data_IF_479984779285
#
_entry.id   IF_479984779285
#
_cell.length_a   1.000
_cell.length_b   1.000
_cell.length_c   1.000
_cell.angle_alpha   90.00
_cell.angle_beta   90.00
_cell.angle_gamma   90.00
#
_symmetry.space_group_name_H-M   'P 1'
#
loop_
_entity.id
_entity.type
_entity.pdbx_description
1 polymer ?
#
# COMPACT_ATOMS: atom_id res chain seq x y z
N UNK A 1 12.90 19.47 -3.80
CA UNK A 1 12.45 18.40 -3.17
C UNK A 1 11.63 17.50 -3.61
N UNK A 2 11.78 16.35 -4.24
CA UNK A 2 10.51 15.24 -5.01
C UNK A 2 9.90 14.47 -3.35
N UNK A 3 8.26 15.06 -3.62
CA UNK A 3 8.06 14.10 -2.00
C UNK A 3 6.23 13.81 -3.15
N UNK A 4 6.48 12.18 -3.16
CA UNK A 4 5.42 11.45 -3.85
C UNK A 4 4.64 11.12 -2.99
N UNK A 5 3.16 11.54 -3.19
CA UNK A 5 2.00 11.09 -3.09
C UNK A 5 1.90 9.30 -3.79
N UNK A 6 0.78 8.67 -3.35
CA UNK A 6 0.87 7.26 -4.08
C UNK A 6 -0.25 6.39 -3.75
N UNK A 7 -0.47 5.15 -4.26
CA UNK A 7 -1.88 4.37 -3.35
C UNK A 7 -1.14 2.98 -3.99
N UNK A 8 -1.53 1.88 -3.32
CA UNK A 8 -1.63 0.43 -4.13
C UNK A 8 -2.80 -0.21 -3.38
N UNK A 9 -3.14 -1.08 -3.87
CA UNK A 9 -4.51 -1.81 -3.85
C UNK A 9 -3.79 -3.30 -3.04
N UNK A 10 -3.91 -3.59 -1.68
CA UNK A 10 -2.93 -4.27 -1.00
C UNK A 10 -4.09 -5.75 -1.09
N UNK A 11 -4.71 -5.91 -1.45
CA UNK A 11 -5.67 -6.84 -1.97
C UNK A 11 -5.01 -8.42 -2.39
N UNK A 12 -4.35 -8.01 -3.57
CA UNK A 12 -3.25 -9.28 -3.77
C UNK A 12 -1.70 -8.91 -4.01
N UNK A 13 -0.89 -10.06 -3.69
CA UNK A 13 0.49 -9.90 -3.85
C UNK A 13 0.27 -10.03 -5.35
N UNK A 14 0.12 -9.33 -6.13
CA UNK A 14 0.30 -9.42 -7.56
C UNK A 14 1.72 -8.35 -8.17
N UNK A 15 2.37 -8.73 -8.99
CA UNK A 15 2.88 -8.33 -9.55
C UNK A 15 2.86 -6.49 -10.12
N UNK A 16 1.80 -6.14 -10.21
CA UNK A 16 1.19 -4.85 -10.35
C UNK A 16 1.45 -3.86 -9.27
N UNK A 17 1.44 -4.24 -7.87
CA UNK A 17 1.74 -3.51 -7.26
C UNK A 17 3.14 -3.45 -6.95
N UNK A 18 3.99 -5.00 -6.90
CA UNK A 18 5.31 -4.50 -6.81
C UNK A 18 5.97 -3.83 -7.57
N UNK A 19 5.61 -3.77 -8.95
CA UNK A 19 6.44 -3.16 -10.08
C UNK A 19 6.05 -1.62 -10.18
N UNK A 20 4.89 -1.18 -9.55
CA UNK A 20 4.50 0.30 -8.95
C UNK A 20 5.33 0.26 -7.66
N UNK A 21 5.91 -0.74 -6.81
CA UNK A 21 6.95 0.35 -5.99
C UNK A 21 8.15 0.52 -6.59
N UNK A 22 8.63 -0.14 -7.37
CA UNK A 22 10.06 -0.40 -8.49
C UNK A 22 10.38 0.87 -9.01
N UNK A 23 8.53 0.79 -9.84
CA UNK A 23 8.79 2.08 -10.66
C UNK A 23 8.62 3.66 -9.90
N UNK A 24 8.27 3.48 -8.56
CA UNK A 24 8.54 4.41 -7.47
C UNK A 24 9.84 4.98 -6.97
N UNK A 25 10.77 3.81 -6.96
CA UNK A 25 11.93 3.99 -7.25
C UNK A 25 12.56 4.84 -8.03
N UNK A 26 12.47 3.88 -8.89
CA UNK A 26 12.82 4.95 -10.50
C UNK A 26 13.13 6.52 -10.07
N UNK A 27 11.64 6.94 -9.78
CA UNK A 27 11.00 7.95 -9.91
C UNK A 27 12.22 8.93 -8.67
N UNK A 28 13.30 8.00 -7.74
CA UNK A 28 13.93 9.04 -7.13
C UNK A 28 13.16 10.10 -5.86
N UNK A 29 12.45 9.93 -4.91
CA UNK A 29 11.47 10.39 -4.05
C UNK A 29 12.90 11.06 -3.25
N UNK A 30 12.57 11.72 -2.32
CA UNK A 30 12.96 12.33 -1.19
C UNK A 30 11.92 11.47 -0.05
N UNK A 31 10.78 11.76 0.06
CA UNK A 31 9.25 10.91 0.68
C UNK A 31 8.64 10.70 -0.27
N UNK A 32 8.08 9.65 0.16
CA UNK A 32 6.62 8.56 -0.16
C UNK A 32 5.80 8.89 1.12
N UNK A 33 4.80 9.50 0.52
CA UNK A 33 3.62 8.97 1.01
C UNK A 33 2.56 7.69 0.51
N UNK A 34 2.82 6.51 1.30
CA UNK A 34 1.95 5.73 0.31
C UNK A 34 0.21 4.77 1.42
N UNK A 35 -0.30 5.24 0.24
CA UNK A 35 -2.01 5.65 0.83
C UNK A 35 -2.34 3.73 0.51
N UNK A 36 -2.94 3.39 1.33
CA UNK A 36 -2.82 1.09 1.10
C UNK A 36 -4.63 1.73 1.33
N UNK A 37 -5.12 0.93 0.14
CA UNK A 37 -6.53 0.97 -0.15
C UNK A 37 -6.82 -0.03 0.94
N UNK A 38 -6.87 -0.27 1.73
CA UNK A 38 -6.98 -1.23 2.78
C UNK A 38 -8.69 -1.55 2.97
N UNK A 39 -9.73 -0.69 1.98
CA UNK A 39 -11.30 -1.24 2.30
C UNK A 39 -11.46 -2.36 0.80
N UNK A 40 -10.57 -2.49 0.20
CA UNK A 40 -10.59 -3.08 -1.05
C UNK A 40 -10.11 -4.37 -0.82
N UNK A 41 -9.41 -4.77 -0.09
CA UNK A 41 -9.68 -6.01 0.96
C UNK A 41 -11.12 -6.43 1.11
N UNK A 42 -12.17 -5.56 1.46
CA UNK A 42 -13.33 -6.17 1.84
C UNK A 42 -14.11 -6.41 0.73
N UNK A 43 -13.81 -5.56 -0.31
CA UNK A 43 -14.77 -5.83 -1.48
C UNK A 43 -14.53 -7.17 -2.83
N UNK A 44 -13.09 -7.24 -3.05
CA UNK A 44 -12.99 -8.38 -3.49
C UNK A 44 -13.08 -9.41 -3.06
N UNK A 45 -13.46 -10.25 -3.92
CA UNK A 45 -13.15 -11.78 -4.25
C UNK A 45 -11.45 -12.19 -4.37
N UNK A 46 -10.72 -11.97 -3.44
CA UNK A 46 -9.56 -12.12 -3.55
C UNK A 46 -9.78 -13.63 -2.98
N UNK A 47 -8.78 -14.26 -4.55
CA UNK A 47 -8.71 -16.17 -3.97
C UNK A 47 -8.39 -16.45 -2.31
N UNK A 48 -9.10 -17.26 -2.12
CA UNK A 48 -9.21 -17.83 -1.00
C UNK A 48 -7.85 -19.08 -1.77
N UNK A 49 -6.93 -18.83 -2.35
CA UNK A 49 -5.67 -19.76 -2.62
C UNK A 49 -5.66 -20.59 -1.59
N UNK A 50 -6.32 -21.35 -1.26
CA UNK A 50 -5.92 -22.86 -0.14
C UNK A 50 -5.55 -22.25 1.23
N UNK A 51 -5.86 -21.44 1.83
CA UNK A 51 -5.28 -20.96 3.20
C UNK A 51 -6.33 -19.83 3.76
N UNK A 52 -6.36 -20.65 5.22
CA UNK A 52 -7.28 -20.33 6.14
C UNK A 52 -7.36 -18.80 6.95
N UNK A 53 -6.45 -18.16 6.17
CA UNK A 53 -6.00 -16.87 6.46
C UNK A 53 -7.47 -15.83 6.36
N UNK A 54 -7.66 -14.99 7.34
CA UNK A 54 -8.35 -14.03 7.35
C UNK A 54 -8.48 -12.63 6.60
N UNK A 55 -8.97 -11.96 6.37
CA UNK A 55 -8.92 -10.78 5.56
C UNK A 55 -8.00 -9.92 5.90
N UNK A 56 -8.06 -9.70 7.29
CA UNK A 56 -6.85 -9.07 8.09
C UNK A 56 -5.71 -9.24 7.79
N UNK A 57 -5.12 -10.46 8.65
CA UNK A 57 -4.45 -11.40 7.91
C UNK A 57 -3.83 -11.07 7.02
N UNK A 58 -4.70 -11.73 5.26
CA UNK A 58 -3.69 -11.20 4.36
C UNK A 58 -4.01 -9.79 4.27
N UNK A 59 -4.27 -8.69 4.12
CA UNK A 59 -3.94 -7.18 4.58
C UNK A 59 -2.47 -6.99 5.46
N UNK A 60 -2.39 -7.53 6.37
CA UNK A 60 -1.12 -7.63 7.84
C UNK A 60 0.22 -7.97 6.66
N UNK A 61 -0.70 -9.49 6.11
CA UNK A 61 0.82 -9.82 5.60
C UNK A 61 1.45 -9.35 4.50
N UNK A 62 0.30 -8.56 3.17
CA UNK A 62 0.55 -7.98 2.22
C UNK A 62 1.55 -6.71 2.12
N UNK A 63 0.95 -6.02 3.28
CA UNK A 63 1.45 -4.96 3.74
C UNK A 63 2.85 -4.72 4.56
N UNK A 64 3.14 -6.47 5.23
CA UNK A 64 4.42 -6.78 5.60
C UNK A 64 5.30 -6.87 4.37
N UNK A 65 5.05 -7.23 3.41
CA UNK A 65 5.92 -7.51 2.08
C UNK A 65 6.36 -6.59 1.28
N UNK A 66 5.34 -5.47 1.39
CA UNK A 66 5.30 -4.25 0.46
C UNK A 66 6.49 -2.96 1.57
N UNK A 67 6.18 -3.07 2.75
CA UNK A 67 7.17 -2.18 3.59
C UNK A 67 8.43 -3.31 3.47
N UNK A 68 8.77 -4.14 3.52
CA UNK A 68 10.07 -5.06 3.44
C UNK A 68 10.70 -4.51 2.78
N UNK A 69 9.64 -4.44 1.04
CA UNK A 69 10.02 -4.45 -0.50
C UNK A 69 10.96 -2.58 -0.25
N UNK A 70 9.96 -2.30 -0.18
CA UNK A 70 10.03 -0.24 -0.05
C UNK A 70 11.50 -0.15 1.21
N UNK A 71 12.01 -1.35 1.71
CA UNK A 71 13.15 -0.79 2.99
C UNK A 71 13.88 -1.47 2.67
N UNK A 72 14.02 -2.29 1.38
CA UNK A 72 14.88 -3.26 0.51
C UNK A 72 15.84 -2.24 -0.36
N UNK A 73 14.73 -1.36 -1.16
CA UNK A 73 14.64 -0.39 -1.96
C UNK A 73 15.58 1.38 -0.93
N UNK A 74 15.41 1.11 0.01
CA UNK A 74 15.59 2.17 0.43
C UNK A 74 15.22 3.39 0.23
N UNK A 75 13.62 3.23 0.10
CA UNK A 75 12.80 4.34 0.17
C UNK A 75 12.43 5.00 1.39
N UNK A 76 12.65 6.22 1.45
CA UNK A 76 11.80 6.87 2.83
C UNK A 76 10.43 6.87 2.62
N UNK A 77 9.39 6.28 3.42
CA UNK A 77 8.42 6.21 3.00
C UNK A 77 7.32 6.51 4.63
N UNK A 78 6.25 6.60 4.11
CA UNK A 78 5.52 6.58 5.46
C UNK A 78 3.61 6.06 5.09
N UNK A 79 3.03 5.44 5.34
CA UNK A 79 2.13 4.39 5.39
C UNK A 79 0.64 5.22 5.94
N UNK A 80 -0.56 5.54 5.01
CA UNK A 80 -1.54 6.17 5.45
C UNK A 80 -2.37 4.94 4.90
N UNK A 81 -3.49 4.53 5.62
CA UNK A 81 -4.67 4.02 5.15
C UNK A 81 -6.17 4.55 4.35
N UNK A 82 -6.77 4.24 3.63
CA UNK A 82 -7.56 4.98 3.06
C UNK A 82 -8.69 4.99 3.98
N UNK A 83 -9.07 4.18 4.57
CA UNK A 83 -10.37 4.12 5.36
C UNK A 83 -9.67 5.36 6.80
N UNK A 84 -8.90 5.45 7.14
CA UNK A 84 -8.39 6.85 7.93
C UNK A 84 -8.59 7.77 6.89
N UNK A 85 -8.12 7.90 5.69
CA UNK A 85 -8.28 9.09 4.69
C UNK A 85 -9.63 9.68 4.58
N UNK A 86 -10.35 8.75 4.39
CA UNK A 86 -12.26 8.63 4.25
C UNK A 86 -12.13 9.45 5.64
N UNK A 87 -12.43 8.70 6.86
CA UNK A 87 -12.74 9.59 8.10
C UNK A 87 -12.37 10.78 8.19
N UNK A 88 -11.17 11.45 8.10
CA UNK A 88 -10.51 12.47 8.12
C UNK A 88 -11.37 13.58 7.68
N UNK A 89 -10.99 13.03 6.13
CA UNK A 89 -11.43 13.90 4.65
C UNK A 89 -13.09 14.80 5.28
N UNK A 90 -13.96 13.55 5.63
CA UNK A 90 -15.31 13.83 6.03
C UNK A 90 -15.33 14.66 7.32
N UNK A 91 -15.13 14.32 7.72
CA UNK A 91 -14.53 15.18 9.36
C UNK A 91 -14.14 17.07 8.77
N UNK A 92 -13.87 17.09 7.71
CA UNK A 92 -13.35 18.27 7.26
C UNK A 92 -14.41 18.74 6.06
N UNK A 93 -14.98 19.82 6.88
CA UNK A 93 -16.20 20.29 5.83
C UNK A 93 -15.62 21.72 4.36
N UNK A 94 -14.37 21.61 4.44
CA UNK A 94 -13.86 22.00 3.17
C UNK A 94 -13.45 20.82 1.97
N UNK A 95 -12.55 20.06 2.60
CA UNK A 95 -12.84 19.10 1.61
C UNK A 95 -13.64 18.06 1.45
N UNK A 96 -15.05 17.70 2.65
CA UNK A 96 -15.99 17.16 2.03
C UNK A 96 -16.64 18.08 0.85
N UNK A 97 -16.98 19.32 1.02
CA UNK A 97 -17.62 20.02 -0.21
C UNK A 97 -16.62 19.87 -1.56
N UNK A 98 -15.36 20.09 -1.05
CA UNK A 98 -14.97 19.91 -2.37
C UNK A 98 -14.94 18.44 -3.09
N UNK A 99 -14.78 17.20 -2.08
CA UNK A 99 -15.47 15.92 -2.76
C UNK A 99 -16.60 16.19 -3.45
N UNK A 100 -18.02 16.37 -2.95
CA UNK A 100 -18.80 16.64 -3.19
C UNK A 100 -19.11 17.18 -4.68
N UNK A 101 -18.19 18.18 -5.08
CA UNK A 101 -18.53 19.54 -6.00
C UNK A 101 -17.26 18.49 -7.00
N UNK A 102 -16.29 17.80 -6.63
CA UNK A 102 -15.75 16.92 -8.08
C UNK A 102 -16.34 15.67 -8.25
N UNK A 103 -17.84 15.25 -7.35
CA UNK A 103 -18.32 14.08 -7.97
C UNK A 103 -19.30 14.64 -9.43
N UNK A 104 -19.80 15.90 -9.03
CA UNK A 104 -21.08 16.50 -9.57
C UNK A 104 -20.52 16.53 -11.20
N UNK A 105 -19.39 16.54 -11.13
CA UNK A 105 -18.53 17.17 -12.28
C UNK A 105 -18.44 15.63 -13.20
N UNK A 106 -18.27 14.38 -12.64
CA UNK A 106 -17.99 13.34 -13.31
C UNK A 106 -19.26 12.56 -14.11
N UNK A 107 -19.04 12.70 -15.25
CA UNK A 107 -20.37 12.20 -15.94
C UNK A 107 -19.92 10.76 -16.41
N UNK A 108 -21.44 9.90 -16.83
CA UNK A 108 -21.50 8.41 -17.26
C UNK A 108 -19.87 8.31 -18.61
N UNK A 109 -20.23 9.39 -19.77
CA UNK A 109 -19.37 9.22 -20.56
C UNK A 109 -18.12 9.75 -20.48
N UNK A 110 -17.33 10.32 -19.53
CA UNK A 110 -16.09 10.36 -18.72
C UNK A 110 -15.43 9.22 -18.34
N UNK A 111 -16.27 8.70 -17.89
CA UNK A 111 -16.04 7.47 -17.16
C UNK A 111 -15.76 6.02 -17.88
N UNK A 112 -16.90 6.42 -19.43
CA UNK A 112 -16.85 5.35 -20.68
C UNK A 112 -15.25 5.14 -21.35
N UNK A 113 -14.78 6.86 -21.34
CA UNK A 113 -13.56 6.87 -21.62
C UNK A 113 -12.65 6.07 -20.89
N UNK A 114 -12.64 6.09 -19.78
CA UNK A 114 -11.76 5.36 -18.62
C UNK A 114 -11.94 3.39 -19.04
N UNK A 115 -12.46 2.97 -19.75
CA UNK A 115 -12.98 1.60 -20.37
C UNK A 115 -12.02 0.99 -21.46
N UNK A 116 -11.58 2.27 -22.16
CA UNK A 116 -10.60 1.90 -23.16
C UNK A 116 -8.84 2.11 -22.58
N UNK A 117 -8.92 2.54 -21.17
CA UNK A 117 -6.88 2.98 -21.16
C UNK A 117 -6.69 1.72 -20.75
N UNK A 118 -5.56 1.12 -20.80
CA UNK A 118 -4.64 -0.51 -20.83
C UNK A 118 -3.79 0.12 -19.66
N UNK A 119 -4.84 -0.12 -18.27
CA UNK A 119 -3.81 0.04 -16.79
C UNK A 119 -5.29 -0.33 -16.07
N UNK A 120 -5.15 -1.78 -15.97
CA UNK A 120 -5.80 -2.68 -15.03
C UNK A 120 -7.28 -2.35 -15.89
N UNK A 121 -8.34 -3.36 -16.06
CA UNK A 121 -9.33 -3.09 -16.65
C UNK A 121 -10.64 -2.08 -15.91
N UNK A 122 -11.21 -1.48 -16.29
CA UNK A 122 -12.02 -0.42 -15.96
C UNK A 122 -13.29 -1.32 -15.64
N UNK A 123 -13.52 -2.18 -16.35
CA UNK A 123 -14.84 -3.17 -16.18
C UNK A 123 -15.06 -4.25 -14.72
N UNK A 124 -13.73 -3.98 -13.75
CA UNK A 124 -13.65 -4.75 -12.32
C UNK A 124 -13.95 -3.16 -11.81
N UNK A 125 -14.03 -2.13 -11.91
CA UNK A 125 -14.66 -1.02 -10.96
C UNK A 125 -15.83 -0.91 -10.67
N UNK A 126 -16.52 -1.17 -9.77
CA UNK A 126 -18.18 -0.57 -9.23
C UNK A 126 -17.92 0.80 -9.76
N UNK A 127 -18.83 1.68 -9.96
CA UNK A 127 -18.95 3.07 -9.83
C UNK A 127 -18.70 3.25 -8.15
N UNK A 128 -18.96 2.71 -7.51
CA UNK A 128 -18.03 3.18 -6.20
C UNK A 128 -16.61 3.68 -5.67
N UNK A 129 -15.71 3.13 -6.83
CA UNK A 129 -14.47 2.78 -6.96
C UNK A 129 -14.22 3.77 -7.67
N UNK A 130 -14.57 5.24 -8.18
CA UNK A 130 -13.91 6.30 -8.46
C UNK A 130 -14.53 7.43 -7.57
N UNK A 131 -15.18 7.14 -6.61
CA UNK A 131 -15.01 7.75 -5.14
C UNK A 131 -13.31 7.63 -4.74
N UNK A 132 -13.38 6.54 -4.82
CA UNK A 132 -11.37 6.24 -4.28
C UNK A 132 -10.18 7.46 -4.89
N UNK A 133 -10.60 6.98 -5.94
CA UNK A 133 -9.92 7.96 -7.11
C UNK A 133 -9.34 9.43 -6.45
N UNK A 134 -11.22 9.38 -6.68
CA UNK A 134 -10.96 11.24 -6.47
C UNK A 134 -10.47 11.50 -5.22
N UNK A 135 -10.50 10.92 -3.78
CA UNK A 135 -10.73 10.66 -2.33
C UNK A 135 -9.02 10.63 -2.63
N UNK A 136 -8.21 9.71 -2.85
CA UNK A 136 -7.04 9.66 -2.89
C UNK A 136 -6.65 10.57 -3.59
N UNK A 137 -6.56 11.27 -4.24
CA UNK A 137 -6.29 12.53 -5.02
C UNK A 137 -6.68 13.66 -3.99
N UNK A 138 -7.35 14.27 -3.65
CA UNK A 138 -7.69 14.86 -2.83
C UNK A 138 -6.45 14.95 -0.97
N UNK A 139 -6.64 13.69 -0.65
CA UNK A 139 -5.68 12.74 0.46
C UNK A 139 -3.98 13.72 -0.12
N UNK A 140 -4.21 13.31 -1.11
CA UNK A 140 -2.73 13.96 -1.72
C UNK A 140 -2.85 15.48 -1.64
N UNK A 141 -3.77 16.06 -1.93
CA UNK A 141 -3.04 17.51 -2.09
C UNK A 141 -3.55 18.11 -0.43
N UNK A 142 -4.48 17.61 0.13
CA UNK A 142 -4.99 18.20 1.90
C UNK A 142 -4.86 17.15 2.88
N UNK A 143 -3.09 16.71 2.71
CA UNK A 143 -2.56 15.57 3.49
C UNK A 143 -1.35 16.24 4.85
N UNK A 144 -1.61 17.71 4.65
CA UNK A 144 -0.63 18.54 5.66
C UNK A 144 -2.75 18.59 6.36
N UNK A 145 -3.66 18.96 6.15
CA UNK A 145 -4.63 19.01 6.99
C UNK A 145 -5.28 17.64 7.76
N UNK A 146 -5.23 16.52 6.89
CA UNK A 146 -5.67 15.45 7.18
C UNK A 146 -4.48 14.78 8.25
N UNK A 147 -3.51 15.06 8.18
CA UNK A 147 -2.28 14.09 8.55
C UNK A 147 -0.99 14.99 9.21
N UNK A 148 -1.52 15.99 10.01
CA UNK A 148 -0.36 16.96 10.71
C UNK A 148 0.30 16.69 11.36
N UNK A 149 0.34 15.18 11.69
CA UNK A 149 1.41 15.01 12.50
C UNK A 149 2.64 13.68 11.42
N UNK A 150 2.46 13.48 10.44
CA UNK A 150 3.03 13.12 9.29
C UNK A 150 3.10 13.73 8.50
N UNK A 151 2.40 15.17 8.44
CA UNK A 151 3.12 15.79 6.85
C UNK A 151 2.90 17.21 7.30
N UNK A 152 3.71 17.90 7.15
CA UNK A 152 3.53 19.37 7.12
C UNK A 152 3.90 20.27 5.95
N UNK A 153 3.89 19.13 4.61
CA UNK A 153 4.16 20.20 3.63
C UNK A 153 3.52 19.10 2.53
N UNK A 154 2.81 19.90 1.48
CA UNK A 154 1.89 18.91 0.73
C UNK A 154 2.72 18.37 -0.25
N UNK A 155 2.36 17.05 -0.44
CA UNK A 155 3.13 16.54 -1.65
C UNK A 155 2.80 16.75 -2.86
N UNK A 156 3.93 16.94 -3.66
CA UNK A 156 4.39 17.81 -5.37
C UNK A 156 4.37 17.13 -6.26
N UNK A 157 4.04 15.78 -6.21
CA UNK A 157 3.91 14.40 -6.91
C UNK A 157 2.64 13.86 -6.74
N UNK A 158 1.93 13.17 -7.48
CA UNK A 158 0.80 12.38 -7.40
C UNK A 158 0.84 11.19 -8.38
N UNK A 159 1.79 9.97 -8.13
CA UNK A 159 2.32 9.10 -8.60
C UNK A 159 1.12 8.05 -8.69
N UNK A 160 0.49 7.44 -9.82
CA UNK A 160 -0.83 7.08 -10.02
C UNK A 160 -1.05 6.19 -11.79
N UNK A 161 -2.23 5.69 -11.64
CA UNK A 161 -2.48 5.07 -12.92
C UNK A 161 -2.98 6.00 -14.16
N UNK A 162 -2.66 5.69 -15.38
CA UNK A 162 -3.29 6.18 -16.73
C UNK A 162 -4.58 6.69 -16.06
N UNK A 163 -5.36 5.93 -16.01
CA UNK A 163 -7.15 6.29 -15.59
C UNK A 163 -7.08 7.80 -14.98
N UNK A 164 -6.01 7.83 -14.29
CA UNK A 164 -6.47 9.45 -13.77
C UNK A 164 -6.17 10.27 -14.53
N UNK A 165 -6.23 10.20 -15.81
CA UNK A 165 -6.14 11.53 -16.84
C UNK A 165 -7.20 11.87 -17.07
N UNK A 166 -8.75 10.87 -17.02
CA UNK A 166 -10.14 11.08 -17.50
C UNK A 166 -10.72 12.43 -16.22
N UNK A 167 -10.08 12.18 -14.78
CA UNK A 167 -10.62 13.06 -13.99
C UNK A 167 -9.80 14.25 -13.71
N UNK A 168 -8.10 14.16 -13.85
CA UNK A 168 -7.45 15.03 -13.73
C UNK A 168 -7.58 16.52 -14.17
N UNK A 169 -8.31 16.88 -15.26
CA UNK A 169 -8.40 18.47 -15.91
C UNK A 169 -9.54 19.05 -14.93
N UNK A 170 -10.84 17.96 -15.07
CA UNK A 170 -11.59 18.89 -13.67
C UNK A 170 -11.08 18.82 -12.20
N UNK A 171 -10.63 17.91 -11.99
CA UNK A 171 -10.30 17.87 -10.68
C UNK A 171 -9.45 19.17 -10.29
N UNK A 172 -8.75 19.28 -11.16
CA UNK A 172 -7.19 20.49 -10.82
C UNK A 172 -8.17 21.45 -11.05
N UNK A 173 -9.19 21.97 -12.34
CA UNK A 173 -10.11 23.11 -11.97
C UNK A 173 -10.64 23.42 -11.09
N UNK A 174 -11.41 22.43 -10.32
CA UNK A 174 -11.96 22.62 -9.10
C UNK A 174 -11.45 23.40 -8.40
N UNK A 175 -10.02 22.22 -8.02
CA UNK A 175 -8.64 22.76 -6.67
C UNK A 175 -8.35 24.66 -7.27
N UNK A 176 -7.85 24.78 -8.30
CA UNK A 176 -7.48 25.71 -8.51
C UNK A 176 -8.74 27.14 -8.05
N UNK A 177 -10.19 26.69 -8.25
CA UNK A 177 -11.16 27.44 -8.24
C UNK A 177 -11.37 27.67 -6.56
N UNK A 178 -11.39 26.39 -5.27
CA UNK A 178 -12.05 26.48 -4.84
C UNK A 178 -11.33 26.09 -3.59
N UNK A 179 -9.64 25.51 -3.95
CA UNK A 179 -8.45 25.44 -2.61
C UNK A 179 -7.74 26.13 -2.58
N UNK A 180 -6.75 26.49 -1.62
CA UNK A 180 -5.28 27.19 -1.34
C UNK A 180 -4.25 25.92 -1.46
N UNK A 181 -4.38 24.90 -1.75
CA UNK A 181 -3.22 24.96 -2.50
C UNK A 181 -3.40 24.46 -3.88
N UNK A 182 -2.28 24.05 -4.24
CA UNK A 182 -1.81 23.69 -5.53
C UNK A 182 -1.56 22.31 -5.66
N UNK A 183 -2.10 21.85 -7.53
CA UNK A 183 -2.75 20.53 -7.75
C UNK A 183 -0.84 19.63 -7.92
N UNK A 184 -0.63 18.46 -7.09
CA UNK A 184 0.81 17.75 -7.31
C UNK A 184 0.54 17.89 -8.98
N UNK A 185 1.80 17.51 -9.23
CA UNK A 185 2.37 17.07 -10.33
C UNK A 185 2.03 15.55 -10.72
N UNK A 186 1.18 15.12 -11.78
CA UNK A 186 0.67 13.82 -11.89
C UNK A 186 2.27 13.06 -12.60
N UNK A 187 2.45 11.90 -11.51
CA UNK A 187 3.53 11.22 -12.90
C UNK A 187 2.35 9.71 -13.40
N UNK A 188 2.51 9.39 -14.50
CA UNK A 188 1.34 8.29 -14.60
C UNK A 188 2.52 6.94 -14.82
N UNK A 189 2.02 5.64 -14.06
CA UNK A 189 2.66 4.55 -14.33
C UNK A 189 1.98 3.82 -15.47
N UNK A 190 3.13 4.08 -16.29
CA UNK A 190 2.44 3.60 -17.55
C UNK A 190 2.95 1.95 -17.97
N UNK A 191 2.50 1.36 -18.78
CA UNK A 191 2.80 0.28 -19.46
C UNK A 191 3.03 -1.13 -18.41
N UNK A 192 2.31 -1.20 -17.53
CA UNK A 192 2.49 -2.51 -16.86
C UNK A 192 1.34 -3.52 -16.93
N UNK A 193 1.30 -4.76 -18.22
CA UNK A 193 -0.05 -5.45 -18.55
C UNK A 193 -0.40 -5.90 -17.21
N UNK A 194 -1.54 -5.66 -17.59
CA UNK A 194 -2.59 -6.43 -16.35
C UNK A 194 -3.15 -7.77 -17.09
N UNK A 195 -2.30 -9.43 -16.76
CA UNK A 195 -2.16 -10.82 -17.17
C UNK A 195 -4.02 -10.94 -16.03
N UNK A 196 -4.53 -11.19 -16.56
CA UNK A 196 -5.79 -10.94 -16.05
C UNK A 196 -6.79 -12.28 -16.52
N UNK A 197 -6.85 -13.72 -15.67
CA UNK A 197 -7.99 -14.57 -16.13
C UNK A 197 -9.30 -13.70 -16.65
N UNK A 198 -9.70 -14.31 -17.55
CA UNK A 198 -10.80 -13.48 -18.67
C UNK A 198 -12.15 -13.91 -17.57
N UNK A 199 -12.30 -15.56 -16.95
CA UNK A 199 -13.18 -15.93 -16.29
C UNK A 199 -13.50 -15.57 -14.68
N UNK A 200 -12.76 -15.54 -14.24
CA UNK A 200 -12.09 -15.08 -12.75
C UNK A 200 -12.18 -14.33 -12.19
N UNK A 201 -11.33 -13.10 -13.21
CA UNK A 201 -10.55 -12.40 -12.92
C UNK A 201 -9.69 -12.40 -11.84
N UNK A 202 -8.75 -12.98 -12.28
CA UNK A 202 -7.69 -13.24 -11.20
C UNK A 202 -5.93 -13.05 -11.66
N UNK A 203 -5.69 -12.89 -11.06
CA UNK A 203 -4.12 -11.72 -11.43
C UNK A 203 -3.34 -12.45 -10.66
N UNK A 204 -2.05 -13.13 -11.57
CA UNK A 204 -1.19 -13.91 -11.27
C UNK A 204 -0.29 -13.20 -9.56
N UNK A 205 0.30 -13.79 -8.58
CA UNK A 205 0.09 -13.60 -7.50
C UNK A 205 1.33 -14.44 -7.21
N UNK A 206 2.55 -14.51 -6.17
CA UNK A 206 3.57 -14.92 -5.55
C UNK A 206 2.81 -16.04 -5.09
N UNK A 207 1.88 -15.82 -4.53
CA UNK A 207 1.30 -17.57 -3.56
C UNK A 207 0.95 -18.51 -4.50
N UNK A 208 0.38 -18.26 -5.77
CA UNK A 208 -0.01 -19.04 -7.26
C UNK A 208 1.18 -20.06 -7.50
N UNK A 209 0.59 -21.61 -7.83
CA UNK A 209 1.95 -22.10 -8.31
C UNK A 209 2.10 -21.73 -9.38
N UNK A 210 2.85 -22.31 -10.75
CA UNK A 210 3.50 -22.20 -11.82
C UNK A 210 2.39 -22.52 -12.89
N UNK A 211 1.87 -23.87 -12.77
CA UNK A 211 0.35 -24.10 -13.54
C UNK A 211 -0.87 -23.11 -13.07
N UNK A 212 -0.85 -22.25 -12.00
CA UNK A 212 -2.65 -21.92 -11.42
C UNK A 212 -1.87 -20.56 -12.37
N UNK A 213 -0.39 -19.98 -12.69
CA UNK A 213 -0.05 -18.45 -13.36
C UNK A 213 -0.52 -19.09 -14.75
N UNK A 214 0.43 -20.35 -15.02
CA UNK A 214 0.40 -20.29 -16.77
C UNK A 214 -1.40 -20.40 -17.14
N UNK A 215 -2.35 -20.92 -16.28
CA UNK A 215 -4.03 -21.11 -17.15
C UNK A 215 -4.00 -19.92 -17.12
N UNK A 216 -3.66 -18.89 -16.16
CA UNK A 216 -4.48 -17.13 -16.00
C UNK A 216 -3.84 -16.82 -17.37
N UNK A 217 -2.33 -17.20 -17.79
CA UNK A 217 -1.44 -16.42 -18.92
C UNK A 217 -1.66 -16.67 -20.11
N UNK A 218 -2.60 -17.67 -20.36
CA UNK A 218 -3.44 -18.42 -21.58
C UNK A 218 -4.73 -17.79 -21.49
N UNK A 219 -5.77 -17.93 -20.68
CA UNK A 219 -6.98 -17.19 -20.33
C UNK A 219 -6.80 -15.88 -20.50
N UNK A 220 -5.62 -15.37 -20.59
CA UNK A 220 -6.01 -13.90 -20.31
C UNK A 220 -5.92 -13.49 -22.10
N UNK A 221 -4.89 -14.66 -22.95
CA UNK A 221 -4.45 -14.21 -24.26
C UNK A 221 -5.47 -15.21 -25.47
N UNK A 222 -6.15 -15.94 -24.79
CA UNK A 222 -7.19 -16.29 -25.54
C UNK A 222 -6.43 -17.05 -26.89
N UNK A 223 -5.23 -17.35 -27.16
CA UNK A 223 -4.99 -18.60 -28.12
C UNK A 223 -4.40 -17.54 -29.12
N UNK A 224 -3.88 -15.88 -28.45
CA UNK A 224 -3.34 -15.42 -29.70
C UNK A 224 -2.50 -14.35 -29.19
N UNK A 225 -1.39 -14.25 -29.57
CA UNK A 225 0.15 -13.66 -28.99
C UNK A 225 -0.39 -12.28 -29.07
N UNK A 226 0.55 -11.40 -28.20
CA UNK A 226 0.63 -9.68 -27.55
C UNK A 226 0.58 -8.88 -28.78
N UNK A 227 0.25 -7.78 -28.44
CA UNK A 227 1.38 -6.85 -29.50
C UNK A 227 2.34 -6.60 -28.91
N UNK A 228 3.35 -6.23 -29.77
CA UNK A 228 4.74 -5.81 -28.97
C UNK A 228 5.01 -4.88 -28.20
N UNK A 229 3.99 -3.59 -28.22
CA UNK A 229 4.09 -2.82 -26.98
C UNK A 229 3.62 -3.73 -25.43
N UNK A 230 2.18 -4.67 -25.89
CA UNK A 230 2.62 -5.68 -24.68
C UNK A 230 3.95 -6.40 -23.93
N UNK A 231 4.42 -6.66 -25.48
CA UNK A 231 5.82 -7.83 -24.91
C UNK A 231 6.85 -6.86 -24.39
N UNK A 232 6.86 -5.26 -24.91
CA UNK A 232 7.76 -4.66 -24.21
C UNK A 232 7.18 -3.94 -22.97
N UNK A 233 6.57 -3.95 -22.35
CA UNK A 233 5.73 -3.83 -21.08
C UNK A 233 5.75 -5.27 -19.82
N UNK A 234 5.67 -6.05 -20.96
CA UNK A 234 6.00 -7.01 -19.76
C UNK A 234 7.23 -8.03 -19.33
N UNK A 235 8.10 -7.48 -20.48
CA UNK A 235 9.56 -7.56 -20.32
C UNK A 235 10.23 -6.50 -19.51
N UNK A 236 9.41 -5.72 -19.01
CA UNK A 236 10.35 -4.58 -18.17
C UNK A 236 9.96 -4.76 -17.19
N UNK A 237 8.52 -5.09 -16.72
CA UNK A 237 8.37 -5.51 -15.43
C UNK A 237 9.64 -7.04 -14.99
N UNK A 238 9.33 -8.12 -16.24
CA UNK A 238 10.58 -9.52 -15.74
C UNK A 238 11.44 -8.71 -14.97
N UNK A 239 12.29 -7.82 -16.06
CA UNK A 239 13.23 -7.53 -16.06
C UNK A 239 13.70 -6.21 -14.69
N UNK A 240 12.63 -5.97 -14.36
CA UNK A 240 13.09 -4.81 -13.30
C UNK A 240 13.36 -5.63 -11.57
N UNK A 241 13.14 -7.27 -11.97
CA UNK A 241 13.73 -7.94 -10.68
C UNK A 241 14.54 -9.15 -10.94
N UNK A 242 14.06 -9.16 -12.30
CA UNK A 242 15.14 -10.40 -12.83
C UNK A 242 16.22 -9.82 -14.08
N UNK A 243 17.79 -10.49 -13.92
CA UNK A 243 18.66 -10.03 -14.78
C UNK A 243 18.29 -10.82 -16.08
N UNK A 244 18.24 -12.11 -16.48
CA UNK A 244 17.85 -12.63 -17.14
C UNK A 244 16.28 -13.76 -17.35
N UNK A 245 15.81 -14.00 -18.65
CA UNK A 245 14.94 -14.61 -18.35
C UNK A 245 15.27 -15.86 -18.60
N UNK A 246 14.69 -17.04 -18.15
CA UNK A 246 14.44 -18.32 -19.02
C UNK A 246 13.55 -18.96 -20.44
N UNK A 247 14.62 -19.35 -21.14
CA UNK A 247 13.62 -19.60 -22.42
C UNK A 247 14.39 -21.29 -22.87
N UNK A 248 13.75 -22.34 -22.67
CA UNK A 248 14.31 -23.51 -23.36
C UNK A 248 15.42 -23.81 -22.69
N UNK A 249 15.61 -23.79 -21.11
CA UNK A 249 16.76 -24.20 -20.11
C UNK A 249 17.71 -22.92 -20.67
N UNK A 250 17.67 -22.12 -21.34
CA UNK A 250 19.18 -20.98 -21.67
C UNK A 250 18.72 -19.63 -20.83
N UNK A 251 19.20 -18.70 -20.22
CA UNK A 251 19.37 -18.01 -19.13
C UNK A 251 19.60 -16.57 -20.47
N UNK A 252 18.64 -15.90 -21.05
CA UNK A 252 18.81 -14.85 -21.80
C UNK A 252 18.58 -13.86 -21.44
N UNK A 253 19.48 -12.57 -21.95
CA UNK A 253 19.37 -11.45 -21.45
C UNK A 253 18.02 -10.55 -22.14
N UNK A 254 17.81 -9.34 -22.07
CA UNK A 254 16.36 -8.55 -22.43
C UNK A 254 16.94 -8.61 -23.91
N UNK A 255 17.75 -8.32 -24.44
CA UNK A 255 17.88 -7.71 -26.17
C UNK A 255 17.60 -8.87 -26.83
N UNK A 256 18.49 -9.96 -26.67
CA UNK A 256 18.05 -11.66 -27.05
C UNK A 256 16.97 -12.49 -26.88
N UNK A 257 16.30 -12.12 -25.80
CA UNK A 257 14.89 -12.48 -25.22
C UNK A 257 14.10 -11.51 -26.37
N UNK A 258 14.06 -10.98 -26.64
CA UNK A 258 12.57 -9.87 -27.55
C UNK A 258 12.59 -10.69 -29.05
N UNK A 259 14.29 -10.89 -29.45
CA UNK A 259 14.03 -11.73 -30.44
C UNK A 259 13.76 -12.86 -31.14
N UNK A 260 13.29 -13.77 -29.91
CA UNK A 260 13.24 -15.24 -29.84
C UNK A 260 11.93 -14.57 -29.97
N UNK A 261 11.29 -14.21 -28.60
CA UNK A 261 9.67 -14.14 -28.33
C UNK A 261 8.71 -13.61 -29.78
N UNK A 262 9.67 -12.71 -30.77
CA UNK A 262 8.90 -12.37 -31.79
C UNK A 262 9.04 -12.99 -33.22
N UNK A 263 9.22 -15.23 -32.58
CA UNK A 263 8.91 -16.32 -33.55
C UNK A 263 8.25 -16.94 -33.05
N UNK A 264 8.05 -16.99 -31.56
CA UNK A 264 7.76 -18.05 -31.34
C UNK A 264 5.80 -18.37 -31.04
N UNK A 265 5.23 -19.37 -31.15
CA UNK A 265 4.13 -19.61 -31.51
C UNK A 265 3.38 -19.11 -30.12
N UNK A 266 2.06 -18.89 -30.02
CA UNK A 266 0.71 -18.86 -28.75
C UNK A 266 1.04 -19.63 -27.01
N UNK A 267 1.46 -20.88 -27.71
CA UNK A 267 1.81 -22.05 -26.65
C UNK A 267 3.06 -22.16 -25.92
N UNK A 268 4.22 -21.87 -26.65
CA UNK A 268 5.45 -21.28 -26.26
C UNK A 268 5.41 -20.23 -25.44
N UNK A 269 4.73 -18.86 -26.54
CA UNK A 269 4.82 -17.68 -25.74
C UNK A 269 4.02 -17.48 -23.61
N UNK A 270 3.03 -18.53 -23.88
CA UNK A 270 2.63 -18.94 -22.85
C UNK A 270 2.97 -19.58 -21.61
N UNK A 271 3.91 -20.35 -21.90
CA UNK A 271 4.77 -20.98 -21.07
C UNK A 271 5.77 -20.49 -20.67
N UNK A 272 6.80 -19.65 -21.72
CA UNK A 272 8.01 -18.80 -21.54
C UNK A 272 7.54 -17.74 -20.34
N UNK A 273 6.12 -17.32 -20.70
CA UNK A 273 5.88 -16.06 -19.55
C UNK A 273 5.39 -16.03 -18.35
N UNK A 274 4.70 -17.61 -18.36
CA UNK A 274 4.06 -18.12 -17.21
C UNK A 274 5.50 -18.55 -16.14
N UNK A 275 6.66 -19.38 -16.98
CA UNK A 275 7.93 -19.71 -16.38
C UNK A 275 8.52 -18.33 -15.59
N UNK A 276 8.17 -17.30 -16.35
CA UNK A 276 9.45 -16.08 -16.07
C UNK A 276 8.51 -15.33 -14.96
N UNK A 277 7.03 -15.30 -15.12
CA UNK A 277 6.60 -14.69 -13.78
C UNK A 277 6.70 -15.33 -12.53
N UNK A 278 6.71 -16.84 -12.63
CA UNK A 278 7.05 -17.57 -11.74
C UNK A 278 8.29 -17.50 -10.63
N UNK A 279 9.37 -17.41 -11.41
CA UNK A 279 10.89 -17.15 -11.43
C UNK A 279 10.73 -15.41 -10.96
N UNK A 280 10.06 -14.70 -10.94
CA UNK A 280 10.37 -13.28 -10.90
C UNK A 280 9.53 -13.57 -9.28
N UNK A 281 8.57 -14.51 -8.96
CA UNK A 281 7.65 -13.90 -7.77
C UNK A 281 8.87 -15.04 -6.83
N UNK A 282 9.38 -15.70 -7.01
CA UNK A 282 10.62 -16.87 -6.40
C UNK A 282 11.59 -15.80 -5.82
N UNK A 283 12.29 -14.66 -7.24
CA UNK A 283 12.97 -13.90 -6.89
C UNK A 283 12.93 -13.08 -5.83
N UNK A 284 11.56 -12.47 -5.55
CA UNK A 284 10.47 -11.61 -4.73
C UNK A 284 11.03 -11.95 -3.75
N UNK A 285 10.24 -13.22 -3.43
CA UNK A 285 10.44 -13.53 -2.10
C UNK A 285 11.44 -14.19 -1.47
N UNK A 286 12.42 -13.99 -2.26
CA UNK A 286 14.02 -14.24 -1.87
C UNK A 286 14.45 -13.19 -1.14
N UNK A 287 14.14 -11.98 -2.23
CA UNK A 287 14.41 -10.68 -1.46
C UNK A 287 13.84 -10.18 -0.79
N UNK A 288 12.54 -10.60 -0.26
CA UNK A 288 11.35 -10.33 1.20
C UNK A 288 11.56 -11.39 2.18
N UNK A 289 12.03 -12.54 1.84
CA UNK A 289 12.85 -13.48 3.43
C UNK A 289 14.42 -13.07 4.02
N UNK A 290 15.30 -12.30 3.26
CA UNK A 290 16.32 -11.60 3.68
C UNK A 290 16.09 -10.74 4.40
N UNK A 291 14.80 -9.32 4.14
CA UNK A 291 14.86 -8.54 5.14
C UNK A 291 13.95 -8.99 6.66
N UNK A 292 15.24 -9.58 7.37
CA UNK A 292 14.70 -9.32 8.62
C UNK A 292 13.84 -8.10 8.98
N UNK A 293 12.45 -8.50 9.28
CA UNK A 293 11.52 -8.24 10.09
C UNK A 293 11.72 -8.21 11.60
N UNK A 294 12.83 -7.38 12.05
CA UNK A 294 12.98 -6.98 13.33
C UNK A 294 11.31 -6.91 14.28
N UNK A 295 10.91 -7.46 14.05
CA UNK A 295 9.71 -7.47 15.13
C UNK A 295 9.46 -6.46 16.16
N UNK A 296 10.05 -4.77 16.01
CA UNK A 296 9.89 -3.83 17.06
C UNK A 296 8.43 -4.17 16.61
N UNK A 297 7.53 -4.33 17.34
CA UNK A 297 5.97 -4.40 17.69
C UNK A 297 5.66 -3.14 17.97
N UNK A 298 5.90 -2.02 17.63
CA UNK A 298 5.71 -0.72 17.42
C UNK A 298 4.24 -0.40 17.29
N UNK A 299 3.38 -1.10 16.96
CA UNK A 299 2.07 -0.87 16.72
C UNK A 299 1.05 -1.97 17.65
N UNK A 300 0.35 -2.31 18.63
CA UNK A 300 -0.49 -2.99 19.22
C UNK A 300 -1.97 -2.91 19.18
N UNK A 301 -2.55 -4.05 18.19
CA UNK A 301 -4.16 -4.04 17.68
C UNK A 301 -4.45 -4.51 18.82
N UNK A 302 -5.35 -4.06 19.60
CA UNK A 302 -6.45 -4.40 20.48
C UNK A 302 -7.33 -4.79 20.05
N UNK A 303 -8.08 -6.05 19.94
CA UNK A 303 -9.02 -6.52 19.05
C UNK A 303 -10.20 -7.28 20.22
N UNK A 304 -10.40 -7.07 21.62
CA UNK A 304 -11.15 -7.63 22.07
C UNK A 304 -11.84 -6.86 23.75
N UNK A 305 -12.38 -7.29 24.78
CA UNK A 305 -12.66 -6.47 25.76
C UNK A 305 -11.77 -6.70 26.48
N UNK A 306 -10.93 -7.68 26.44
CA UNK A 306 -10.52 -8.33 27.60
C UNK A 306 -8.75 -7.79 27.38
N UNK A 307 -8.65 -7.12 26.38
CA UNK A 307 -7.10 -6.60 25.58
C UNK A 307 -7.89 -4.67 26.22
N UNK A 308 -9.29 -4.33 25.93
CA UNK A 308 -9.26 -3.34 25.88
C UNK A 308 -9.79 -2.47 27.83
N UNK A 309 -9.88 -3.41 28.55
CA UNK A 309 -10.15 -3.35 29.98
C UNK A 309 -8.83 -3.25 30.13
N UNK A 310 -7.65 -4.25 29.86
CA UNK A 310 -6.20 -4.47 30.18
C UNK A 310 -5.77 -3.13 29.80
N UNK A 311 -5.69 -2.80 29.03
CA UNK A 311 -4.73 -1.96 28.04
C UNK A 311 -5.29 -0.13 27.53
N UNK A 312 -6.50 -0.27 27.70
CA UNK A 312 -6.79 0.78 27.42
C UNK A 312 -7.63 1.81 28.33
N UNK A 313 -8.32 1.24 28.89
CA UNK A 313 -9.32 1.49 30.60
C UNK A 313 -8.74 1.93 31.25
N UNK A 314 -7.25 1.41 31.93
CA UNK A 314 -6.17 1.95 32.86
C UNK A 314 -5.27 3.19 32.57
N UNK A 315 -5.64 3.61 31.04
CA UNK A 315 -5.02 4.32 30.60
C UNK A 315 -5.17 6.01 31.12
N UNK A 316 -4.51 6.87 31.63
CA UNK A 316 -5.20 8.29 32.29
C UNK A 316 -4.37 9.35 31.88
N UNK A 317 -4.32 10.70 31.41
CA UNK A 317 -3.32 11.84 31.12
C UNK A 317 -2.22 11.42 32.12
N UNK A 318 -1.79 11.36 33.38
CA UNK A 318 -0.35 11.33 34.22
C UNK A 318 0.22 9.75 33.24
N UNK A 319 -0.61 9.05 32.91
CA UNK A 319 0.22 7.61 32.10
C UNK A 319 0.82 8.14 30.65
N UNK A 320 -0.16 9.01 30.26
CA UNK A 320 0.00 9.51 28.84
C UNK A 320 1.88 10.85 29.00
N UNK A 321 1.27 11.50 29.79
CA UNK A 321 2.62 12.46 30.24
C UNK A 321 3.94 11.72 30.76
N UNK A 322 4.20 10.97 31.38
CA UNK A 322 4.89 9.31 31.57
C UNK A 322 5.53 8.72 30.36
N UNK A 323 5.14 8.46 29.35
CA UNK A 323 4.45 8.02 28.16
C UNK A 323 6.01 8.67 27.17
N UNK A 324 5.67 9.61 27.53
CA UNK A 324 5.94 11.20 26.58
C UNK A 324 7.87 11.29 26.73
N UNK A 325 7.86 10.90 27.61
CA UNK A 325 9.42 10.80 28.36
C UNK A 325 9.80 9.11 28.72
N UNK A 326 9.46 7.71 28.23
CA UNK A 326 9.87 6.72 28.43
C UNK A 326 10.75 6.40 27.08
N UNK A 327 11.75 7.28 26.47
CA UNK A 327 12.18 6.51 25.12
C UNK A 327 13.91 6.08 25.64
N UNK A 328 14.01 5.63 26.40
CA UNK A 328 14.72 4.62 26.95
C UNK A 328 16.34 5.41 27.02
N UNK A 329 16.50 7.01 27.20
CA UNK A 329 17.22 7.22 27.60
C UNK A 329 17.53 8.20 29.08
N UNK A 330 16.05 8.53 29.29
CA UNK A 330 15.77 8.70 30.52
C UNK A 330 15.46 8.15 32.45
N UNK A 331 16.04 8.22 33.15
CA UNK A 331 15.95 7.36 34.04
C UNK A 331 14.54 7.45 34.82
N UNK A 332 13.93 6.87 35.74
CA UNK A 332 12.44 7.29 36.42
C UNK A 332 12.93 8.86 37.01
N UNK A 333 13.87 8.88 37.42
CA UNK A 333 14.47 10.31 38.22
C UNK A 333 14.39 11.47 37.31
N UNK A 334 14.89 10.78 36.32
CA UNK A 334 14.47 12.73 35.25
C UNK A 334 13.58 12.36 34.44
N UNK A 335 12.25 11.71 34.46
CA UNK A 335 10.95 11.46 33.85
C UNK A 335 10.48 12.17 35.46
N UNK A 336 10.17 11.70 36.16
CA UNK A 336 9.88 12.83 37.61
C UNK A 336 10.37 14.45 37.30
N UNK A 337 11.35 14.42 37.32
CA UNK A 337 11.87 16.15 36.84
C UNK A 337 11.37 17.10 35.27
N UNK A 338 11.11 16.08 34.66
CA UNK A 338 10.52 16.38 32.92
C UNK A 338 8.98 16.49 33.41
N UNK A 339 8.51 15.42 33.88
CA UNK A 339 6.88 15.46 34.11
C UNK A 339 6.41 16.62 35.11
N UNK A 340 7.45 16.68 36.11
CA UNK A 340 7.22 17.44 37.02
C UNK A 340 6.00 16.86 38.42
N UNK A 341 6.04 15.63 38.16
CA UNK A 341 5.26 14.48 38.65
C UNK A 341 6.51 14.22 39.98
N UNK A 342 5.41 13.95 41.08
CA UNK A 342 6.64 12.83 42.19
C UNK A 342 7.47 11.36 42.00
N UNK A 343 8.41 11.58 42.20
CA UNK A 343 8.61 10.16 41.92
C UNK A 343 7.89 8.82 42.23
N UNK A 344 7.24 8.95 43.42
CA UNK A 344 6.77 7.78 43.97
C UNK A 344 5.55 7.49 43.00
N UNK A 345 4.98 8.16 42.50
CA UNK A 345 3.63 8.37 41.45
C UNK A 345 4.58 7.92 40.11
N UNK A 346 5.86 8.21 39.60
CA UNK A 346 6.01 8.15 38.21
C UNK A 346 6.51 6.74 38.11
N UNK A 347 7.38 6.30 39.52
CA UNK A 347 7.34 4.70 39.45
C UNK A 347 6.68 3.74 39.63
N UNK A 348 5.56 4.02 40.34
CA UNK A 348 4.29 3.23 39.77
C UNK A 348 3.92 3.09 38.78
N UNK A 349 3.68 4.30 37.93
CA UNK A 349 2.91 4.07 36.94
C UNK A 349 3.65 3.39 36.10
N UNK A 350 5.02 3.75 35.93
CA UNK A 350 5.74 2.91 35.01
C UNK A 350 5.83 1.42 35.50
N UNK A 351 5.51 1.01 36.25
CA UNK A 351 5.62 -0.59 36.87
C UNK A 351 4.10 -0.80 36.56
N UNK A 352 2.97 -0.18 36.26
CA UNK A 352 1.95 -0.53 35.86
C UNK A 352 2.01 -0.56 34.50
N UNK A 353 2.97 0.51 33.56
CA UNK A 353 2.48 0.21 31.92
C UNK A 353 3.68 -0.43 31.53
N UNK A 354 4.57 -1.60 32.53
CA UNK A 354 5.59 -2.40 32.23
C UNK A 354 4.64 -3.52 32.33
N UNK A 355 3.67 -3.86 33.28
CA UNK A 355 2.59 -4.72 33.11
C UNK A 355 1.47 -4.64 32.27
N UNK A 356 0.97 -3.77 31.68
CA UNK A 356 0.67 -3.50 30.24
C UNK A 356 1.61 -3.61 29.06
N UNK A 357 2.65 -3.88 29.13
CA UNK A 357 3.31 -4.40 27.80
C UNK A 357 3.55 -3.08 27.19
N UNK A 358 3.25 -2.16 27.62
CA UNK A 358 3.62 -0.81 26.58
C UNK A 358 4.98 -0.20 26.72
N UNK A 359 5.33 -0.52 28.35
CA UNK A 359 7.38 -0.01 28.62
C UNK A 359 8.05 -1.15 29.23
N UNK A 360 9.43 -1.32 28.51
CA UNK A 360 10.25 -1.67 29.60
C UNK A 360 11.05 -1.27 30.03
N UNK A 361 11.74 -2.22 31.29
CA UNK A 361 12.36 -1.43 32.32
C UNK A 361 13.88 -2.20 32.44
N UNK A 362 14.31 -2.86 31.67
CA UNK A 362 15.50 -3.24 31.10
C UNK A 362 16.79 -2.70 31.47
N UNK A 363 16.92 -1.54 31.27
CA UNK A 363 18.05 -0.84 31.70
C UNK A 363 17.24 0.98 31.95
N UNK A 364 16.48 1.06 31.28
CA UNK A 364 15.69 2.99 31.27
C UNK A 364 14.03 2.56 30.98
N UNK A 365 13.28 3.59 31.41
CA UNK A 365 11.74 3.40 30.85
C UNK A 365 12.04 3.37 29.29
N UNK A 366 11.50 2.12 28.00
CA UNK A 366 11.52 2.45 27.04
C UNK A 366 9.89 1.76 26.40
N UNK A 367 9.59 2.65 25.87
CA UNK A 367 8.04 2.36 24.79
C UNK A 367 8.76 1.02 23.90
N UNK A 368 7.73 0.25 24.35
CA UNK A 368 7.98 -0.96 23.30
C UNK A 368 7.06 -0.76 22.28
N UNK A 369 5.39 -0.16 22.60
CA UNK A 369 4.56 0.73 21.80
C UNK A 369 4.73 1.55 21.54
N UNK A 370 4.92 1.64 20.13
CA UNK A 370 4.83 2.91 19.75
C UNK A 370 3.42 3.74 19.18
N UNK A 371 2.21 2.93 18.96
CA UNK A 371 1.14 2.65 18.12
C UNK A 371 -0.10 1.81 19.25
N UNK A 372 -0.92 2.30 19.63
CA UNK A 372 -2.19 1.79 19.60
C UNK A 372 -3.36 1.59 18.72
N UNK A 373 -3.59 0.64 18.28
CA UNK A 373 -4.64 0.67 17.22
C UNK A 373 -6.10 -0.38 17.82
N UNK A 374 -7.08 0.52 18.02
CA UNK A 374 -8.56 0.20 18.26
C UNK A 374 -9.21 -0.64 17.36
N UNK A 375 -9.78 -2.23 17.52
CA UNK A 375 -10.52 -3.05 16.02
C UNK A 375 -12.21 -2.26 16.41
N UNK A 376 -12.38 -0.78 16.23
CA UNK A 376 -14.15 -0.99 16.50
C UNK A 376 -15.66 -2.10 16.14
N UNK A 377 -14.83 -3.19 15.40
CA UNK A 377 -15.68 -3.76 15.28
C UNK A 377 -15.72 -5.14 15.55
N UNK A 378 -14.90 -5.53 16.18
CA UNK A 378 -14.67 -6.84 16.86
C UNK A 378 -14.31 -7.02 18.52
N UNK A 379 -14.79 -5.82 19.10
CA UNK A 379 -14.80 -5.64 20.34
C UNK A 379 -16.55 -6.51 21.03
N UNK A 380 -16.66 -7.48 20.88
CA UNK A 380 -17.77 -7.72 21.49
C UNK A 380 -17.92 -7.56 22.64
N UNK A 381 -19.05 -7.06 22.87
CA UNK A 381 -19.73 -6.47 24.64
C UNK A 381 -20.69 -8.00 24.52
N UNK A 382 -19.90 -8.39 25.47
CA UNK A 382 -20.66 -9.59 26.38
C UNK A 382 -21.70 -8.69 27.43
#
# INVERSE_FOLDING_TARGET
MKIIYTNISPATNAYTNFNHIFYLKKQNPNKVYLCVWDLFVYETHIMNSFNEKTKSEKLKSNMQSIEALMKHLGLNYQIIYLSEVWERIFKNKEITKLYQDSLSLIDLEKIRRGFSLRYIPFGSISLSKINYIIVDYLASIFLPEIFPEKCNTQPNYYLTSERFKIFKEDLDHIIKLKSRYTSPKSVYVVGVPVILDRQTKFIPSFEMSKDTIKKIVESHYDGKLPSEKEIDELFSILFCVLDKIRIQDKEISDKDAREIISNIDYFEFAEIISENLYRYFDKLKKILVKIKIEESVKSKVINNSKEFEKIIKPLNEIKFIILKYCDGKNSTLDISKKSKIKLSTVSSYITQLRTMGIVSLDKKPKRIIENLVLNFGGIDVD
#
